data_IF_553454655265
#
_entry.id   IF_553454655265
#
_cell.length_a   1.000
_cell.length_b   1.000
_cell.length_c   1.000
_cell.angle_alpha   90.00
_cell.angle_beta   90.00
_cell.angle_gamma   90.00
#
_symmetry.space_group_name_H-M   'P 1'
#
loop_
_entity.id
_entity.type
_entity.pdbx_description
1 polymer ?
#
# COMPACT_ATOMS: atom_id res chain seq x y z
N UNK A 1 8.03 -13.39 -12.13
CA UNK A 1 9.38 -13.21 -11.51
C UNK A 1 9.25 -12.91 -10.37
N UNK A 2 8.87 -13.52 -9.09
CA UNK A 2 9.05 -13.05 -7.42
C UNK A 2 10.48 -13.19 -7.03
N UNK A 3 11.47 -12.79 -6.64
CA UNK A 3 12.41 -12.81 -6.33
C UNK A 3 12.05 -12.74 -4.66
N UNK A 4 12.67 -13.67 -3.83
CA UNK A 4 12.69 -14.27 -2.33
C UNK A 4 12.87 -13.20 -1.89
N UNK A 5 12.18 -12.07 -0.80
CA UNK A 5 12.67 -11.46 -0.22
C UNK A 5 13.06 -11.95 1.31
N UNK A 6 13.67 -12.47 1.62
CA UNK A 6 14.39 -13.02 3.27
C UNK A 6 15.03 -12.27 3.81
N UNK A 7 14.61 -11.64 5.01
CA UNK A 7 15.03 -11.00 6.30
C UNK A 7 15.16 -12.05 7.46
N UNK A 8 16.28 -12.15 7.57
CA UNK A 8 16.39 -12.89 9.53
C UNK A 8 17.53 -11.93 10.30
N UNK A 9 16.89 -11.42 11.63
CA UNK A 9 17.52 -10.50 12.48
C UNK A 9 18.27 -10.88 13.05
N UNK A 10 19.50 -10.43 13.52
CA UNK A 10 20.54 -11.22 14.25
C UNK A 10 21.70 -9.91 14.42
N UNK A 11 21.70 -9.85 15.97
CA UNK A 11 22.95 -8.21 16.37
C UNK A 11 23.78 -9.50 17.31
N UNK A 12 24.94 -8.88 17.62
CA UNK A 12 25.58 -8.08 17.01
C UNK A 12 27.32 -8.40 16.63
N UNK A 13 28.03 -8.28 15.08
CA UNK A 13 29.44 -8.58 14.82
C UNK A 13 29.77 -9.86 13.74
N UNK A 14 28.63 -9.62 12.68
CA UNK A 14 28.62 -10.18 11.61
C UNK A 14 28.17 -8.95 10.62
N UNK A 15 28.96 -8.80 9.51
CA UNK A 15 28.44 -7.87 8.65
C UNK A 15 27.52 -8.67 7.83
N UNK A 16 25.91 -7.45 7.63
CA UNK A 16 24.71 -8.27 7.55
C UNK A 16 24.46 -7.17 5.83
N UNK A 17 24.48 -7.97 4.60
CA UNK A 17 24.16 -7.39 3.74
C UNK A 17 22.31 -7.06 4.04
N UNK A 18 22.06 -6.18 4.40
CA UNK A 18 20.64 -5.94 4.68
C UNK A 18 20.11 -5.59 2.72
N UNK A 19 19.61 -6.53 2.41
CA UNK A 19 18.87 -6.15 0.86
C UNK A 19 17.66 -6.18 1.41
N UNK A 20 17.46 -4.52 1.55
CA UNK A 20 16.07 -4.20 1.60
C UNK A 20 15.33 -4.19 0.32
N UNK A 21 13.88 -4.97 0.38
CA UNK A 21 13.23 -5.02 -0.35
C UNK A 21 12.70 -4.12 -0.93
N UNK A 22 13.07 -3.28 -2.04
CA UNK A 22 12.92 -1.60 -2.18
C UNK A 22 11.41 -1.89 -2.79
N UNK A 23 10.53 -2.78 -3.41
CA UNK A 23 9.32 -2.84 -3.53
C UNK A 23 8.37 -2.69 -2.44
N UNK A 24 9.18 -3.05 -1.21
CA UNK A 24 8.20 -2.98 0.31
C UNK A 24 8.40 -1.89 0.84
N UNK A 25 9.09 -1.25 0.31
CA UNK A 25 9.16 0.20 1.31
C UNK A 25 7.50 1.26 0.63
N UNK A 26 6.86 1.85 1.40
CA UNK A 26 5.74 2.40 1.36
C UNK A 26 5.75 3.64 2.40
N UNK A 27 5.03 4.47 1.58
CA UNK A 27 5.18 6.17 2.82
C UNK A 27 3.44 6.48 2.81
N UNK A 28 2.98 7.12 3.34
CA UNK A 28 1.83 7.87 3.25
C UNK A 28 1.52 9.08 3.44
N UNK A 29 1.40 9.90 2.77
CA UNK A 29 0.95 11.45 2.75
C UNK A 29 0.10 12.07 2.87
N UNK A 30 -0.35 13.25 3.57
CA UNK A 30 -1.45 14.06 3.72
C UNK A 30 -0.98 15.05 2.06
N UNK A 31 -3.08 15.24 1.92
CA UNK A 31 -3.27 15.72 0.68
C UNK A 31 -3.94 16.71 1.44
N UNK A 32 -3.00 17.66 1.13
CA UNK A 32 -3.46 19.31 1.57
C UNK A 32 -4.69 19.91 1.60
N UNK A 33 -4.87 20.14 2.66
CA UNK A 33 -6.22 20.64 2.63
C UNK A 33 -7.42 19.50 3.53
N UNK A 34 -6.89 18.60 3.61
CA UNK A 34 -7.91 17.57 3.57
C UNK A 34 -7.57 16.51 4.46
N UNK A 35 -8.24 15.09 5.26
CA UNK A 35 -7.96 14.28 5.91
C UNK A 35 -7.39 12.65 5.18
N UNK A 36 -7.05 13.00 3.97
CA UNK A 36 -6.87 12.31 2.84
C UNK A 36 -5.63 11.83 2.44
N UNK A 37 -5.11 10.69 2.17
CA UNK A 37 -4.03 10.24 2.10
C UNK A 37 -3.51 9.83 0.55
N UNK A 38 -2.50 9.95 0.25
CA UNK A 38 -2.03 9.00 -0.51
C UNK A 38 -0.76 8.24 -0.10
N UNK A 39 -1.15 6.86 -0.44
CA UNK A 39 -0.03 5.78 0.02
C UNK A 39 0.71 5.76 -1.71
N UNK A 40 2.06 5.59 -1.09
CA UNK A 40 3.09 5.49 -2.65
C UNK A 40 4.32 4.76 -1.72
N UNK A 41 4.75 3.93 -3.17
CA UNK A 41 5.72 2.93 -2.80
C UNK A 41 7.00 3.84 -3.62
N UNK A 42 8.19 3.77 -2.43
CA UNK A 42 9.38 4.30 -2.59
C UNK A 42 10.34 3.70 -4.05
N UNK A 43 10.25 2.95 -4.61
CA UNK A 43 10.82 2.19 -5.47
C UNK A 43 11.10 3.05 -6.89
N UNK A 44 9.23 3.56 -6.85
CA UNK A 44 9.20 3.56 -8.44
C UNK A 44 8.44 5.33 -7.80
N UNK A 45 7.98 6.05 -6.99
CA UNK A 45 7.04 6.92 -6.49
C UNK A 45 5.68 6.63 -6.69
N UNK A 46 5.00 5.45 -7.13
CA UNK A 46 3.86 4.58 -7.91
C UNK A 46 3.04 5.00 -6.55
N UNK A 47 1.93 5.24 -6.48
CA UNK A 47 0.64 5.14 -5.73
C UNK A 47 0.09 3.79 -5.99
N UNK A 48 -0.54 3.71 -4.74
CA UNK A 48 -1.02 2.49 -4.70
C UNK A 48 -3.24 3.24 -5.15
N UNK A 49 -3.53 2.86 -6.11
CA UNK A 49 -5.24 2.95 -6.55
C UNK A 49 -5.81 1.53 -6.66
N UNK A 50 -7.81 2.04 -6.46
CA UNK A 50 -8.25 0.97 -7.39
C UNK A 50 -8.05 1.13 -8.50
N UNK A 51 -8.28 -0.18 -9.34
CA UNK A 51 -8.30 -0.66 -10.94
C UNK A 51 -10.00 -0.18 -11.02
N UNK A 52 -9.92 0.96 -11.61
CA UNK A 52 -11.27 1.28 -11.83
C UNK A 52 -11.89 0.88 -13.33
N UNK A 53 -11.53 -0.03 -14.04
CA UNK A 53 -11.99 -0.57 -14.96
C UNK A 53 -13.04 -2.12 -13.70
N UNK A 54 -12.61 -2.61 -12.95
CA UNK A 54 -13.09 -3.24 -12.12
C UNK A 54 -13.08 -2.83 -10.38
N UNK A 55 -13.60 -1.78 -10.23
CA UNK A 55 -14.21 -0.97 -9.38
C UNK A 55 -15.27 -1.54 -8.38
N UNK A 56 -16.43 -2.01 -9.46
CA UNK A 56 -17.91 -2.13 -9.33
C UNK A 56 -17.72 -3.55 -8.44
N UNK A 57 -17.41 -4.23 -8.45
CA UNK A 57 -17.16 -5.72 -8.02
C UNK A 57 -16.96 -5.86 -6.42
N UNK A 58 -17.17 -6.48 -6.24
CA UNK A 58 -17.56 -7.11 -4.48
C UNK A 58 -15.57 -6.95 -3.94
N UNK A 59 -14.93 -7.68 -5.12
CA UNK A 59 -13.33 -7.85 -4.59
C UNK A 59 -12.55 -7.09 -6.09
N UNK A 60 -12.30 -5.20 -5.64
CA UNK A 60 -12.07 -4.70 -6.46
C UNK A 60 -10.59 -4.56 -6.58
N UNK A 61 -9.66 -4.67 -7.70
CA UNK A 61 -8.36 -4.96 -7.97
C UNK A 61 -7.75 -3.52 -7.40
N UNK A 62 -6.69 -4.04 -6.49
CA UNK A 62 -5.41 -2.36 -6.45
C UNK A 62 -4.73 -2.97 -7.24
N UNK A 63 -4.13 -1.64 -7.40
CA UNK A 63 -2.68 -1.68 -8.44
C UNK A 63 -2.37 -0.52 -7.93
N UNK A 64 -0.46 -0.39 -8.76
CA UNK A 64 0.02 0.45 -8.33
C UNK A 64 0.59 0.95 -10.06
N UNK A 65 0.67 2.31 -9.87
CA UNK A 65 0.82 3.29 -11.15
C UNK A 65 1.43 4.53 -10.94
N UNK A 66 1.72 5.13 -11.85
CA UNK A 66 1.73 6.86 -11.55
C UNK A 66 1.08 7.59 -11.49
N UNK A 67 0.88 8.77 -10.23
CA UNK A 67 -0.03 9.42 -10.10
C UNK A 67 -0.84 9.87 -11.45
N UNK A 68 -1.85 10.66 -11.19
CA UNK A 68 -2.33 11.41 -12.10
C UNK A 68 -2.96 12.54 -11.28
N UNK A 69 -3.05 13.56 -11.76
CA UNK A 69 -3.96 14.47 -10.99
C UNK A 69 -5.46 14.13 -11.28
N UNK A 70 -6.20 14.25 -9.86
CA UNK A 70 -7.64 14.86 -9.80
C UNK A 70 -8.17 13.09 -9.63
N UNK A 71 -7.32 12.29 -9.66
CA UNK A 71 -7.66 10.97 -9.27
C UNK A 71 -8.22 10.21 -8.34
N UNK A 72 -9.59 10.32 -7.69
CA UNK A 72 -9.84 9.73 -6.25
C UNK A 72 -10.06 8.23 -5.91
N UNK A 73 -9.21 7.23 -7.37
CA UNK A 73 -8.53 5.87 -6.87
C UNK A 73 -7.93 5.83 -6.51
N UNK A 74 -6.48 6.83 -6.07
CA UNK A 74 -5.49 6.85 -5.62
C UNK A 74 -5.55 7.00 -4.56
N UNK A 75 -6.96 8.22 -3.54
CA UNK A 75 -7.14 8.45 -2.58
C UNK A 75 -8.02 7.85 -1.72
N UNK A 76 -7.07 7.86 -0.22
CA UNK A 76 -7.36 6.57 0.79
C UNK A 76 -7.72 7.59 2.04
N UNK A 77 -8.77 7.20 2.53
CA UNK A 77 -8.91 7.44 4.17
C UNK A 77 -8.98 6.61 4.81
N UNK A 78 -8.11 7.15 6.56
CA UNK A 78 -7.74 6.43 7.38
C UNK A 78 -8.69 6.39 8.31
N UNK A 79 -9.10 5.38 8.92
CA UNK A 79 -10.09 5.42 9.90
C UNK A 79 -9.15 4.09 11.45
N UNK A 80 -8.83 5.32 12.28
CA UNK A 80 -8.16 5.05 13.14
C UNK A 80 -8.42 4.26 14.30
N UNK A 81 -8.47 3.05 14.69
CA UNK A 81 -8.68 2.51 16.00
C UNK A 81 -7.80 2.29 16.96
N UNK A 82 -8.32 2.00 18.31
CA UNK A 82 -7.16 1.77 19.11
C UNK A 82 -6.28 0.81 18.96
N UNK A 83 -6.37 -0.41 18.53
CA UNK A 83 -5.71 -1.47 18.01
C UNK A 83 -5.65 -1.43 16.60
N UNK A 84 -5.88 -1.41 15.70
CA UNK A 84 -6.26 -1.52 14.37
C UNK A 84 -6.48 0.16 13.30
N UNK A 85 -5.99 -0.09 11.76
CA UNK A 85 -6.78 1.23 10.80
C UNK A 85 -7.04 0.51 9.66
N UNK A 86 -7.94 0.56 9.30
CA UNK A 86 -8.99 0.52 8.46
C UNK A 86 -8.73 1.68 7.15
N UNK A 87 -7.90 1.43 6.12
CA UNK A 87 -8.11 2.07 4.65
C UNK A 87 -8.95 2.08 3.71
N UNK A 88 -10.08 3.20 3.84
CA UNK A 88 -10.76 3.22 2.91
C UNK A 88 -10.29 4.02 1.58
N UNK A 89 -11.04 3.83 0.24
CA UNK A 89 -10.94 4.08 -1.41
C UNK A 89 -11.79 4.97 -1.45
N UNK A 90 -11.74 6.11 -1.52
CA UNK A 90 -12.74 7.58 -1.75
C UNK A 90 -13.36 6.89 -3.06
N UNK A 91 -12.86 6.19 -3.77
CA UNK A 91 -13.56 6.04 -5.10
C UNK A 91 -14.82 5.27 -5.61
N UNK A 92 -14.55 4.25 -4.59
CA UNK A 92 -15.33 2.89 -4.76
C UNK A 92 -16.09 2.44 -3.37
N UNK A 93 -15.97 3.64 -1.95
CA UNK A 93 -16.39 3.51 -0.68
C UNK A 93 -15.76 1.64 0.01
N UNK A 94 -14.71 1.35 -0.46
CA UNK A 94 -14.43 0.06 -0.44
C UNK A 94 -12.69 -0.08 0.47
N UNK A 95 -12.84 -1.20 1.33
CA UNK A 95 -11.66 -1.03 2.54
C UNK A 95 -10.81 -1.87 1.45
N UNK A 96 -9.35 -1.35 2.17
CA UNK A 96 -8.17 -2.31 1.42
C UNK A 96 -7.97 -3.42 2.33
N UNK A 97 -8.23 -4.45 1.59
CA UNK A 97 -7.95 -6.00 2.38
C UNK A 97 -6.51 -7.05 2.16
N UNK A 98 -5.71 -7.21 2.83
CA UNK A 98 -4.81 -7.56 2.22
C UNK A 98 -5.24 -9.39 2.63
N UNK A 99 -5.57 -10.25 1.80
CA UNK A 99 -6.40 -11.52 2.35
C UNK A 99 -4.52 -12.60 3.41
N UNK A 100 -4.87 -12.85 3.88
CA UNK A 100 -3.90 -13.51 5.10
C UNK A 100 -3.98 -14.78 4.48
N UNK A 101 -2.71 -15.12 3.02
CA UNK A 101 -2.38 -16.13 2.79
C UNK A 101 -2.19 -17.14 3.93
N UNK A 102 -3.13 -18.17 4.76
CA UNK A 102 -2.79 -19.06 5.46
C UNK A 102 -2.80 -20.50 4.32
N UNK A 103 -1.70 -20.22 3.67
CA UNK A 103 -1.43 -21.33 3.32
C UNK A 103 -0.25 -22.03 4.21
N UNK A 104 -0.66 -23.13 5.11
CA UNK A 104 -0.06 -24.01 5.70
C UNK A 104 0.04 -25.20 5.18
#
# INVERSE_FOLDING_TARGET
FAVPCIGRIQWPNTLFILMICPQSNWHYTLIAGTDQHKIINLYQNFVLAVDKTRANTTQASVITRVATTDDSSNVWTLEVHPSHVYIKNNFNDQYLYAPTTNTN
#
